data_IF_658836186923
#
_entry.id   IF_658836186923
#
_cell.length_a   1.000
_cell.length_b   1.000
_cell.length_c   1.000
_cell.angle_alpha   90.00
_cell.angle_beta   90.00
_cell.angle_gamma   90.00
#
_symmetry.space_group_name_H-M   'P 1'
#
loop_
_entity.id
_entity.type
_entity.pdbx_description
1 polymer ?
#
# COMPACT_ATOMS: atom_id res chain seq x y z
N UNK A 1 -26.17 -15.06 -19.98
CA UNK A 1 -26.45 -14.37 -18.66
C UNK A 1 -25.33 -14.75 -17.98
N UNK A 2 -24.04 -13.77 -18.09
CA UNK A 2 -22.68 -14.29 -17.52
C UNK A 2 -22.80 -13.53 -16.15
N UNK A 3 -21.97 -14.53 -15.16
CA UNK A 3 -21.76 -14.79 -13.84
C UNK A 3 -20.87 -13.03 -13.68
N UNK A 4 -20.75 -12.76 -12.84
CA UNK A 4 -20.11 -11.33 -12.37
C UNK A 4 -18.75 -11.71 -12.51
N UNK A 5 -17.61 -11.47 -13.44
CA UNK A 5 -16.00 -11.87 -13.36
C UNK A 5 -15.53 -10.93 -12.28
N UNK A 6 -15.61 -11.45 -10.70
CA UNK A 6 -14.88 -11.08 -10.05
C UNK A 6 -15.47 -10.16 -8.90
N UNK A 7 -15.88 -10.65 -7.72
CA UNK A 7 -16.03 -9.74 -6.14
C UNK A 7 -14.17 -8.64 -6.33
N UNK A 8 -13.91 -7.55 -6.75
CA UNK A 8 -12.87 -7.36 -6.18
C UNK A 8 -12.28 -6.87 -5.22
N UNK A 9 -11.92 -8.03 -4.10
CA UNK A 9 -11.16 -7.78 -2.57
C UNK A 9 -9.83 -6.78 -3.25
N UNK A 10 -10.10 -6.09 -2.87
CA UNK A 10 -8.92 -5.30 -2.23
C UNK A 10 -8.34 -5.74 -0.87
N UNK A 11 -6.87 -5.75 -0.69
CA UNK A 11 -6.33 -5.93 0.55
C UNK A 11 -6.26 -4.36 0.86
N UNK A 12 -6.01 -4.40 2.66
CA UNK A 12 -5.79 -2.88 3.10
C UNK A 12 -4.86 -3.76 4.64
N UNK A 13 -3.79 -3.07 4.41
CA UNK A 13 -2.82 -3.27 5.49
C UNK A 13 -3.04 -1.95 7.02
N UNK A 14 -3.91 -2.75 7.87
CA UNK A 14 -4.16 -1.79 8.85
C UNK A 14 -2.58 -1.34 9.76
N UNK A 15 -2.94 -0.52 10.68
CA UNK A 15 -1.42 0.63 11.18
C UNK A 15 -1.91 0.70 12.75
N UNK A 16 -2.89 1.42 12.60
CA UNK A 16 -3.14 1.86 14.25
C UNK A 16 -4.83 2.15 14.42
N UNK A 17 -4.88 2.10 15.18
CA UNK A 17 -6.72 2.03 15.89
C UNK A 17 -6.44 3.96 15.92
N UNK A 18 -7.65 4.71 15.39
CA UNK A 18 -8.16 6.29 15.80
C UNK A 18 -9.10 6.21 16.22
N UNK A 19 -9.26 6.68 17.72
CA UNK A 19 -10.82 6.53 18.11
C UNK A 19 -11.30 5.47 18.21
N UNK A 20 -12.56 5.32 18.95
CA UNK A 20 -13.72 4.12 18.57
C UNK A 20 -13.56 3.35 17.96
N UNK A 21 -13.03 2.19 17.30
CA UNK A 21 -13.58 1.04 16.36
C UNK A 21 -12.99 1.67 15.31
N UNK A 22 -12.35 3.12 14.58
CA UNK A 22 -11.78 2.99 13.22
C UNK A 22 -10.03 2.34 13.18
N UNK A 23 -10.03 2.28 11.95
CA UNK A 23 -8.10 1.91 12.02
C UNK A 23 -7.96 2.91 10.43
N UNK A 24 -6.72 3.21 10.95
CA UNK A 24 -5.88 3.95 9.23
C UNK A 24 -5.02 2.69 9.11
N UNK A 25 -5.11 2.87 7.87
CA UNK A 25 -4.40 1.93 7.25
C UNK A 25 -3.74 2.49 5.52
N UNK A 26 -3.15 1.52 4.80
CA UNK A 26 -3.29 2.05 3.49
C UNK A 26 -3.86 0.34 2.76
N UNK A 27 -3.91 1.01 1.21
CA UNK A 27 -4.47 0.04 0.16
C UNK A 27 -3.27 -1.25 -0.14
N UNK A 28 -3.70 -2.02 -0.62
CA UNK A 28 -2.47 -2.99 -1.39
C UNK A 28 -3.05 -3.40 -2.61
N UNK A 29 -1.75 -3.68 -2.91
CA UNK A 29 -1.67 -4.32 -4.83
C UNK A 29 -0.55 -5.36 -4.77
N UNK A 30 -1.47 -5.85 -6.18
CA UNK A 30 -0.63 -7.14 -6.77
C UNK A 30 0.94 -6.77 -7.49
N UNK A 31 0.41 -5.27 -8.35
CA UNK A 31 1.40 -5.42 -9.07
C UNK A 31 2.55 -4.39 -8.97
N UNK A 32 3.37 -5.50 -8.77
CA UNK A 32 5.18 -4.82 -8.65
C UNK A 32 5.46 -4.22 -9.72
N UNK A 33 5.20 -4.27 -10.68
CA UNK A 33 6.10 -3.63 -12.14
C UNK A 33 5.19 -1.88 -12.18
N UNK A 34 3.94 -1.83 -11.35
CA UNK A 34 3.52 -0.69 -11.35
C UNK A 34 3.63 0.53 -10.16
N UNK A 35 4.43 -0.01 -9.37
CA UNK A 35 5.41 0.60 -7.95
C UNK A 35 5.88 1.85 -8.37
N UNK A 36 5.77 3.31 -7.86
CA UNK A 36 6.27 4.20 -7.42
C UNK A 36 7.11 3.86 -6.54
N UNK A 37 8.04 4.84 -6.08
CA UNK A 37 9.17 5.53 -4.60
C UNK A 37 8.84 5.30 -3.63
N UNK A 38 6.82 5.56 -3.31
CA UNK A 38 6.94 5.22 -2.10
C UNK A 38 5.81 4.32 -1.84
N UNK A 39 5.56 3.16 -3.24
CA UNK A 39 4.61 1.81 -3.23
C UNK A 39 6.08 0.68 -2.19
N UNK A 40 5.91 0.38 -0.99
CA UNK A 40 6.64 -0.61 -0.44
C UNK A 40 6.34 -1.89 -0.86
N UNK A 41 7.48 -2.97 -1.79
CA UNK A 41 7.10 -4.15 -2.16
C UNK A 41 7.50 -5.37 -0.63
N UNK A 42 6.26 -5.88 -0.77
CA UNK A 42 6.69 -7.33 0.14
C UNK A 42 7.85 -8.25 -0.59
N UNK A 43 8.44 -8.60 0.64
CA UNK A 43 9.63 -9.83 0.34
C UNK A 43 9.37 -11.15 0.45
N UNK A 44 10.04 -12.18 0.86
CA UNK A 44 9.92 -13.19 1.17
C UNK A 44 10.00 -13.72 2.59
N UNK A 45 10.93 -12.41 2.98
CA UNK A 45 11.08 -12.10 4.49
C UNK A 45 9.76 -12.11 4.88
N UNK A 46 8.95 -11.10 4.80
CA UNK A 46 7.54 -10.43 5.09
C UNK A 46 6.66 -11.54 5.44
N UNK A 47 6.44 -12.96 5.04
CA UNK A 47 5.76 -14.00 4.63
C UNK A 47 5.33 -14.44 6.15
N UNK A 48 4.37 -14.78 6.27
CA UNK A 48 3.38 -14.97 5.53
C UNK A 48 2.77 -13.79 5.27
N UNK A 49 1.99 -13.57 3.59
CA UNK A 49 1.18 -12.83 3.18
C UNK A 49 0.28 -13.38 2.14
N UNK A 50 -0.73 -12.70 1.46
CA UNK A 50 -1.59 -13.20 0.45
C UNK A 50 -0.44 -12.33 -0.89
N UNK A 51 -0.17 -12.93 -2.47
CA UNK A 51 0.45 -12.56 -3.11
C UNK A 51 -0.32 -10.82 -3.75
N UNK A 52 -1.78 -10.89 -3.58
CA UNK A 52 -2.24 -9.94 -3.48
C UNK A 52 -2.73 -8.62 -3.01
N UNK A 53 -1.56 -8.86 -1.86
CA UNK A 53 -0.76 -7.87 -1.12
C UNK A 53 0.61 -7.41 -1.26
N UNK A 54 1.55 -8.29 -2.23
CA UNK A 54 2.70 -7.80 -2.79
C UNK A 54 3.44 -6.28 -2.55
N UNK A 55 2.07 -5.13 -2.77
CA UNK A 55 2.95 -3.95 -2.38
C UNK A 55 2.05 -3.45 -1.66
N UNK A 56 2.38 -2.59 -0.35
CA UNK A 56 1.95 -1.59 -0.03
C UNK A 56 2.02 0.14 -0.19
N UNK A 57 0.71 0.89 -0.82
CA UNK A 57 0.39 2.11 -1.13
C UNK A 57 0.63 2.86 0.13
N UNK A 58 1.80 3.44 0.31
CA UNK A 58 2.14 4.23 1.74
C UNK A 58 1.24 6.15 1.20
N UNK A 59 1.21 5.84 0.17
CA UNK A 59 0.18 7.46 -0.45
C UNK A 59 -0.90 7.10 -0.26
N UNK A 60 -1.47 6.07 -0.63
CA UNK A 60 -2.70 5.81 -0.54
C UNK A 60 -3.72 5.47 0.73
N UNK A 61 -3.56 6.22 1.89
CA UNK A 61 -4.39 5.77 3.32
C UNK A 61 -5.62 5.91 3.16
N UNK A 62 -6.29 4.80 3.93
CA UNK A 62 -7.60 4.55 3.99
C UNK A 62 -8.09 4.29 5.55
N UNK A 63 -9.48 5.14 6.06
CA UNK A 63 -9.84 4.83 7.36
C UNK A 63 -11.28 3.30 6.84
N UNK A 64 -10.53 2.72 7.64
CA UNK A 64 -12.37 1.85 8.05
C UNK A 64 -12.64 1.28 9.31
N UNK A 65 -14.17 1.10 9.29
CA UNK A 65 -14.07 0.87 10.67
C UNK A 65 -13.44 -0.81 11.19
N UNK A 66 -13.75 -1.06 12.54
CA UNK A 66 -13.33 -2.53 13.10
C UNK A 66 -14.14 -2.92 12.53
N UNK A 67 -13.76 -4.46 11.90
CA UNK A 67 -14.98 -5.39 11.73
C UNK A 67 -14.51 -6.68 12.53
N UNK A 68 -15.78 -7.44 12.67
CA UNK A 68 -15.51 -8.72 13.73
C UNK A 68 -14.42 -9.61 12.41
N UNK A 69 -13.33 -9.76 13.03
CA UNK A 69 -12.69 -11.03 12.62
C UNK A 69 -13.25 -12.40 11.11
N UNK A 70 -14.19 -12.81 11.53
CA UNK A 70 -15.38 -13.69 11.00
C UNK A 70 -15.85 -12.79 9.16
N UNK A 71 -15.70 -11.46 9.69
CA UNK A 71 -16.28 -10.71 8.39
C UNK A 71 -14.98 -10.68 7.49
N UNK A 72 -13.97 -10.79 7.77
CA UNK A 72 -12.36 -10.65 7.14
C UNK A 72 -11.63 -11.66 6.83
N UNK A 73 -10.69 -11.68 5.68
CA UNK A 73 -9.98 -12.82 5.56
C UNK A 73 -9.05 -11.91 5.81
N UNK A 74 -8.18 -12.43 6.92
CA UNK A 74 -6.36 -12.31 7.16
C UNK A 74 -5.79 -12.68 6.03
N UNK A 75 -5.05 -11.68 5.63
CA UNK A 75 -4.14 -11.93 4.10
C UNK A 75 -3.03 -12.55 4.72
N UNK A 76 -2.39 -11.68 5.58
CA UNK A 76 -0.90 -11.53 6.36
C UNK A 76 -0.89 -10.67 7.83
N UNK A 77 0.65 -10.78 8.02
CA UNK A 77 0.85 -9.74 9.04
C UNK A 77 2.29 -9.65 8.94
N UNK A 78 2.45 -8.27 8.97
CA UNK A 78 4.04 -7.86 8.66
C UNK A 78 4.84 -7.98 10.29
N UNK A 79 6.04 -7.40 10.59
CA UNK A 79 6.59 -8.03 11.72
C UNK A 79 6.12 -5.89 12.46
N UNK A 80 6.68 -5.83 13.45
CA UNK A 80 6.62 -5.13 13.56
C UNK A 80 7.38 -3.56 13.45
N UNK A 81 8.43 -4.28 13.42
CA UNK A 81 9.96 -3.78 12.39
C UNK A 81 9.19 -3.43 11.05
N UNK A 82 8.88 -4.34 10.30
CA UNK A 82 8.38 -3.86 8.80
C UNK A 82 7.63 -3.44 8.88
N UNK A 83 6.15 -3.00 9.95
CA UNK A 83 5.60 -2.32 9.22
C UNK A 83 6.15 -0.43 9.99
N UNK A 84 7.46 -0.33 11.10
CA UNK A 84 7.60 0.61 11.04
C UNK A 84 8.77 1.09 9.76
N UNK A 85 8.99 0.68 8.84
CA UNK A 85 9.63 0.98 7.76
C UNK A 85 8.80 1.29 6.61
N UNK A 86 7.37 0.36 6.53
CA UNK A 86 6.61 1.00 5.58
C UNK A 86 5.64 2.75 6.15
N UNK A 87 5.69 2.69 7.77
CA UNK A 87 5.56 4.36 8.39
C UNK A 87 6.32 4.87 7.75
N UNK A 88 7.72 4.91 7.88
CA UNK A 88 9.19 5.44 7.69
C UNK A 88 8.74 6.08 6.34
N UNK A 89 8.66 4.82 5.16
CA UNK A 89 8.14 5.43 3.75
C UNK A 89 7.06 6.57 3.47
N UNK A 90 5.80 6.55 4.32
CA UNK A 90 4.78 7.23 4.38
C UNK A 90 5.34 8.71 4.83
N UNK A 91 6.07 8.56 5.60
CA UNK A 91 6.67 9.99 6.36
C UNK A 91 7.14 10.86 5.16
N UNK A 92 8.24 10.37 4.53
CA UNK A 92 9.06 10.69 3.59
C UNK A 92 7.75 10.90 2.31
N UNK A 93 7.08 10.16 2.13
CA UNK A 93 5.93 10.63 0.97
C UNK A 93 4.79 12.05 1.62
N UNK A 94 4.69 11.98 2.61
CA UNK A 94 4.39 13.07 3.47
C UNK A 94 5.27 14.50 3.22
N UNK A 95 6.09 14.10 3.57
CA UNK A 95 7.32 15.21 3.75
C UNK A 95 7.75 15.65 2.21
N UNK A 96 6.73 14.83 1.28
CA UNK A 96 7.39 14.69 -0.28
C UNK A 96 8.66 14.67 -0.49
N UNK A 97 9.36 14.22 0.25
CA UNK A 97 10.73 13.67 0.18
C UNK A 97 11.20 13.24 -1.79
N UNK A 98 12.64 13.56 -1.80
CA UNK A 98 12.88 13.55 -3.03
C UNK A 98 13.78 12.06 -2.96
N UNK A 99 13.11 11.49 -4.26
CA UNK A 99 13.88 9.94 -4.04
C UNK A 99 14.57 9.98 -5.15
N UNK A 100 16.05 10.08 -4.58
CA UNK A 100 17.35 9.76 -5.61
C UNK A 100 17.56 8.47 -6.39
N UNK A 101 16.42 7.93 -6.67
CA UNK A 101 15.91 7.04 -8.22
C UNK A 101 15.72 7.65 -9.14
N UNK A 102 16.40 7.29 -10.52
CA UNK A 102 16.03 8.10 -11.83
C UNK A 102 14.39 7.31 -12.24
N UNK A 103 13.70 8.02 -12.39
CA UNK A 103 12.36 7.67 -12.87
C UNK A 103 12.26 6.64 -13.86
N UNK A 104 11.93 5.24 -13.88
CA UNK A 104 11.66 4.20 -14.34
C UNK A 104 10.68 3.68 -14.22
N UNK A 105 9.62 3.03 -15.49
CA UNK A 105 8.56 2.29 -14.72
C UNK A 105 9.32 0.83 -14.83
N UNK A 106 8.55 0.40 -13.93
CA UNK A 106 8.82 -1.32 -13.62
C UNK A 106 10.51 -1.70 -13.02
N UNK A 107 11.02 -0.33 -12.52
CA UNK A 107 12.22 -0.50 -11.65
C UNK A 107 12.05 -0.41 -10.31
N UNK A 108 12.33 -1.39 -9.77
CA UNK A 108 12.22 -2.02 -8.30
C UNK A 108 13.61 -1.30 -7.71
N UNK A 109 13.55 -0.54 -6.75
CA UNK A 109 15.00 0.07 -6.31
C UNK A 109 14.80 -0.64 -4.98
N UNK A 110 16.23 -0.98 -3.96
CA UNK A 110 16.42 -1.09 -2.83
C UNK A 110 17.37 -0.06 -1.81
N UNK A 111 16.48 1.00 -1.23
CA UNK A 111 16.75 2.22 -0.49
C UNK A 111 16.83 2.39 1.24
N UNK A 112 17.61 2.74 1.55
CA UNK A 112 17.82 3.04 2.68
C UNK A 112 17.07 4.57 2.88
N UNK A 113 15.67 4.40 4.15
CA UNK A 113 14.54 5.52 4.63
C UNK A 113 14.71 5.49 5.88
N UNK A 114 14.74 7.15 6.77
CA UNK A 114 15.02 7.40 7.48
C UNK A 114 16.51 6.53 8.80
N UNK A 115 17.21 6.47 7.61
CA UNK A 115 18.43 6.25 7.77
C UNK A 115 18.62 4.65 8.55
N UNK A 116 17.61 4.28 9.00
CA UNK A 116 17.76 3.09 9.36
C UNK A 116 16.94 1.45 8.19
N UNK A 117 15.89 2.01 8.18
CA UNK A 117 15.27 1.08 7.31
C UNK A 117 15.47 1.00 5.81
N UNK A 118 16.27 -0.64 5.41
CA UNK A 118 16.03 -0.91 3.91
C UNK A 118 14.95 -1.79 3.45
N UNK A 119 14.06 -1.35 2.81
CA UNK A 119 13.20 -1.58 1.84
C UNK A 119 13.05 -1.49 0.31
N UNK A 120 12.84 -2.26 -0.24
CA UNK A 120 12.03 -2.40 -1.76
C UNK A 120 11.07 -1.28 -2.11
N UNK A 121 11.63 -0.44 -2.90
CA UNK A 121 10.38 0.55 -3.50
C UNK A 121 10.41 0.23 -5.34
N UNK A 122 9.30 0.77 -5.84
CA UNK A 122 9.16 1.12 -7.26
C UNK A 122 10.28 2.31 -7.57
N UNK A 123 10.37 3.45 -8.38
CA UNK A 123 10.87 3.95 -8.51
C UNK A 123 9.95 5.52 -9.04
N UNK A 124 10.63 7.05 -8.62
CA UNK A 124 9.63 7.95 -8.80
C UNK A 124 9.34 8.23 -10.22
N UNK A 125 8.13 8.72 -10.78
CA UNK A 125 7.20 8.85 -11.86
C UNK A 125 7.56 9.93 -12.53
N UNK A 126 7.40 9.32 -13.96
CA UNK A 126 8.14 10.59 -14.88
C UNK A 126 7.34 11.80 -15.36
N UNK A 127 7.36 12.57 -16.06
CA UNK A 127 6.72 13.31 -16.36
C UNK A 127 5.31 13.08 -17.02
N UNK A 128 5.11 12.01 -18.04
CA UNK A 128 4.07 11.79 -18.84
C UNK A 128 4.39 9.95 -18.28
N UNK A 129 3.97 9.84 -16.84
CA UNK A 129 4.05 8.26 -16.36
C UNK A 129 2.79 7.83 -16.57
N UNK A 130 2.04 6.32 -17.09
CA UNK A 130 1.19 5.69 -17.21
C UNK A 130 0.66 5.33 -15.93
N UNK A 131 1.58 5.15 -14.71
CA UNK A 131 1.39 4.81 -13.52
C UNK A 131 0.50 5.84 -12.37
N UNK A 132 0.19 7.18 -13.16
CA UNK A 132 -0.69 8.16 -13.08
C UNK A 132 -1.79 7.94 -12.74
N UNK A 133 -2.55 7.47 -14.02
CA UNK A 133 -3.79 7.05 -14.38
C UNK A 133 -4.40 5.52 -13.40
N UNK A 134 -3.48 4.73 -13.24
CA UNK A 134 -2.97 3.61 -12.16
C UNK A 134 -3.19 4.38 -10.55
N UNK A 135 -2.46 5.02 -10.30
CA UNK A 135 -2.62 5.80 -8.63
C UNK A 135 -3.94 6.32 -8.76
N UNK A 136 -5.12 6.90 -9.79
CA UNK A 136 -5.67 7.70 -9.72
C UNK A 136 -6.98 6.81 -9.88
N UNK A 137 -6.65 5.43 -9.83
CA UNK A 137 -8.04 4.65 -10.08
C UNK A 137 -7.93 3.59 -8.34
N UNK A 138 -6.86 3.67 -7.61
CA UNK A 138 -6.73 2.56 -6.88
C UNK A 138 -6.79 4.02 -5.72
N UNK A 139 -6.62 5.26 -6.10
CA UNK A 139 -6.74 6.47 -5.02
C UNK A 139 -8.69 6.83 -5.18
N UNK A 140 -9.40 6.56 -5.85
CA UNK A 140 -10.68 6.39 -5.78
C UNK A 140 -11.01 5.31 -5.11
N UNK A 141 -10.52 3.86 -5.43
CA UNK A 141 -10.80 2.66 -4.51
C UNK A 141 -10.99 2.71 -3.30
N UNK A 142 -9.54 3.58 -2.41
CA UNK A 142 -9.68 3.92 -1.42
C UNK A 142 -10.29 4.68 -0.80
N UNK A 143 -10.69 5.77 -1.35
CA UNK A 143 -11.64 6.57 -1.51
C UNK A 143 -13.10 5.96 -0.87
N UNK A 144 -13.67 5.39 -1.84
CA UNK A 144 -14.53 4.78 -1.80
C UNK A 144 -14.81 3.65 -0.85
N UNK A 145 -13.85 2.75 -0.84
CA UNK A 145 -13.28 1.71 0.71
C UNK A 145 -14.21 2.78 2.25
N UNK A 146 -12.96 4.04 2.24
CA UNK A 146 -12.85 4.65 3.26
C UNK A 146 -14.49 5.53 3.59
N UNK A 147 -15.46 5.59 2.29
CA UNK A 147 -16.77 6.01 2.41
C UNK A 147 -17.69 5.15 2.96
N UNK A 148 -17.29 3.90 2.56
CA UNK A 148 -18.41 3.03 3.08
C UNK A 148 -17.98 1.92 4.31
N UNK A 149 -16.68 1.96 4.55
CA UNK A 149 -16.36 1.27 5.67
C UNK A 149 -16.03 2.67 6.81
N UNK A 150 -15.76 3.97 6.52
CA UNK A 150 -15.66 4.85 7.51
C UNK A 150 -16.51 5.57 8.37
N UNK A 151 -17.76 5.39 7.22
CA UNK A 151 -19.15 6.11 7.88
C UNK A 151 -19.74 5.32 9.57
#
# INVERSE_FOLDING_TARGET
>A
MGLPVGRTLHGVLLDRCVGVGKWVGWMTAPECDWAGAFDVLLEPEDEPFDPMCGVVQTWNSVTVRAMPLESVRLLGRLSPRRLAAVRAVQSEYRAAHDVAVPPELGRIALRVVNGEFTVLTGAPLAAQDPRRDYQAIYRRAGSRLSEAMGA
#
